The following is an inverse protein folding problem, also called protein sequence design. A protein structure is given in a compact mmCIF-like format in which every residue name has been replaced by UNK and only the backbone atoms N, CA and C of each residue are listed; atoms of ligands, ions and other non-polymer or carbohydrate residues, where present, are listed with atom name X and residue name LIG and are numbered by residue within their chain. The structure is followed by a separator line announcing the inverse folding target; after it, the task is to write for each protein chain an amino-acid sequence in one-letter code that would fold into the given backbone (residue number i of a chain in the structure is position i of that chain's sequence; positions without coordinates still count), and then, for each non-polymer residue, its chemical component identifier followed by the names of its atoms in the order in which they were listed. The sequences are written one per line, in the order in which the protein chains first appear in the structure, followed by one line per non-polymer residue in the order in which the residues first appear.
data_IF_089166944583
#
_entry.id   IF_089166944583
#
_cell.length_a   1.000
_cell.length_b   1.000
_cell.length_c   1.000
_cell.angle_alpha   90.00
_cell.angle_beta   90.00
_cell.angle_gamma   90.00
#
_symmetry.space_group_name_H-M   'P 1'
#
loop_
_entity.id
_entity.type
_entity.pdbx_description
1 polymer ?
#
# COMPACT_ATOMS: atom_id res chain seq x y z
N UNK A 1 2.93 18.75 -22.99
CA UNK A 1 2.95 16.75 -22.59
C UNK A 1 4.08 16.69 -21.59
N UNK A 2 4.02 16.25 -20.53
CA UNK A 2 5.38 16.07 -20.01
C UNK A 2 6.20 14.84 -20.29
N UNK A 3 7.21 14.56 -20.52
CA UNK A 3 8.22 13.49 -21.15
C UNK A 3 7.83 12.37 -19.89
N UNK A 4 7.09 11.35 -20.13
CA UNK A 4 7.03 9.96 -19.00
C UNK A 4 8.26 9.78 -17.90
N UNK A 5 9.09 10.47 -18.02
CA UNK A 5 10.51 10.12 -16.71
C UNK A 5 9.96 11.35 -16.00
N UNK A 6 9.59 12.17 -16.29
CA UNK A 6 8.75 13.33 -15.26
C UNK A 6 7.40 13.50 -15.21
N UNK A 7 6.53 12.67 -15.50
CA UNK A 7 5.10 12.90 -15.42
C UNK A 7 5.71 11.44 -13.92
N UNK A 8 6.59 10.35 -14.08
CA UNK A 8 6.41 9.51 -13.03
C UNK A 8 6.65 10.18 -11.46
N UNK A 9 7.82 11.52 -11.90
CA UNK A 9 7.83 12.41 -10.93
C UNK A 9 7.28 12.52 -10.07
N UNK A 10 6.08 13.55 -11.09
CA UNK A 10 4.91 14.73 -10.43
C UNK A 10 3.80 13.77 -10.10
N UNK A 11 3.78 11.83 -10.52
CA UNK A 11 2.54 11.50 -10.09
C UNK A 11 3.04 10.47 -8.58
N UNK A 12 4.38 10.51 -8.76
CA UNK A 12 4.92 10.05 -7.03
C UNK A 12 4.39 11.01 -6.23
N UNK A 13 4.98 12.32 -6.43
CA UNK A 13 4.46 13.88 -5.81
C UNK A 13 3.32 13.99 -5.82
N UNK A 14 2.66 14.12 -6.29
CA UNK A 14 0.97 13.42 -6.03
C UNK A 14 -0.08 12.90 -5.51
N UNK A 15 0.89 11.89 -5.10
CA UNK A 15 0.20 10.27 -3.94
C UNK A 15 0.83 10.97 -2.62
N UNK A 16 2.16 11.68 -2.66
CA UNK A 16 3.08 12.06 -1.55
C UNK A 16 2.80 13.31 -0.50
N UNK A 17 2.72 13.90 -1.77
CA UNK A 17 3.31 15.67 -0.99
C UNK A 17 1.29 16.12 -1.06
N UNK A 18 1.07 17.44 -0.34
CA UNK A 18 -0.10 18.25 -0.66
C UNK A 18 -0.55 19.03 -1.50
N UNK A 19 -1.36 19.41 -2.10
CA UNK A 19 -1.37 20.16 -3.22
C UNK A 19 -0.70 20.99 -3.56
N UNK A 20 -0.75 21.98 -2.73
CA UNK A 20 0.04 23.13 -2.36
C UNK A 20 1.51 22.74 -2.89
N UNK A 21 2.15 21.72 -2.23
CA UNK A 21 3.65 21.56 -3.36
C UNK A 21 3.37 21.17 -4.64
N UNK A 22 2.76 19.84 -5.39
CA UNK A 22 2.40 19.76 -6.15
C UNK A 22 2.08 21.20 -7.60
N UNK A 23 1.06 22.07 -7.07
CA UNK A 23 0.75 23.23 -7.75
C UNK A 23 1.99 24.01 -7.82
N UNK A 24 3.23 23.95 -6.70
CA UNK A 24 4.38 24.74 -6.61
C UNK A 24 5.32 24.21 -7.73
N UNK A 25 5.41 22.95 -7.88
CA UNK A 25 6.53 22.31 -8.71
C UNK A 25 5.88 22.12 -10.22
N UNK A 26 4.44 22.37 -10.00
CA UNK A 26 3.73 22.43 -11.74
C UNK A 26 3.96 24.01 -12.37
N UNK A 27 4.18 24.74 -11.58
CA UNK A 27 4.08 26.15 -11.57
C UNK A 27 5.77 26.49 -12.39
N UNK A 28 7.23 25.97 -11.75
CA UNK A 28 7.91 26.17 -12.04
C UNK A 28 8.81 25.05 -12.88
N UNK A 29 7.68 23.90 -13.45
CA UNK A 29 7.82 23.03 -14.79
C UNK A 29 7.96 23.94 -16.25
N UNK A 30 6.01 24.73 -15.52
CA UNK A 30 5.86 25.76 -17.09
C UNK A 30 6.62 26.91 -16.88
N UNK A 31 6.92 27.33 -16.02
CA UNK A 31 7.86 28.40 -16.19
C UNK A 31 9.57 28.21 -16.68
N UNK A 32 9.75 26.76 -16.67
CA UNK A 32 11.27 26.51 -17.22
C UNK A 32 11.97 26.61 -15.65
N UNK A 33 11.91 26.96 -14.76
CA UNK A 33 12.94 27.50 -13.58
C UNK A 33 13.37 26.34 -12.77
N UNK A 34 12.66 25.27 -12.79
CA UNK A 34 12.09 23.68 -12.16
C UNK A 34 13.94 23.28 -11.67
N UNK A 35 14.44 23.48 -10.45
CA UNK A 35 15.30 22.38 -9.99
C UNK A 35 15.11 20.82 -9.57
N UNK A 36 15.22 19.92 -9.89
CA UNK A 36 15.28 18.84 -9.73
C UNK A 36 15.77 17.76 -8.94
N UNK A 37 17.09 19.04 -8.44
CA UNK A 37 17.49 18.76 -7.07
C UNK A 37 16.56 18.67 -6.07
N UNK A 38 15.89 20.34 -5.89
CA UNK A 38 15.17 20.47 -4.64
C UNK A 38 14.03 19.57 -4.91
N UNK A 39 13.17 19.91 -5.79
CA UNK A 39 12.19 18.25 -6.41
C UNK A 39 12.62 17.52 -5.65
N UNK A 40 13.65 16.46 -5.59
CA UNK A 40 13.93 15.34 -5.18
C UNK A 40 14.05 15.13 -4.06
N UNK A 41 14.52 16.46 -3.09
CA UNK A 41 14.75 16.45 -2.05
C UNK A 41 13.21 16.52 -1.16
N UNK A 42 12.54 17.63 -1.47
CA UNK A 42 10.71 17.55 -1.23
C UNK A 42 10.24 16.28 -1.30
N UNK A 43 10.22 15.47 -2.39
CA UNK A 43 9.69 14.36 -2.28
C UNK A 43 10.36 13.13 -1.63
N UNK A 44 11.32 12.90 -1.75
CA UNK A 44 12.14 12.28 -0.48
C UNK A 44 11.65 12.30 1.16
N UNK A 45 11.57 13.94 1.66
CA UNK A 45 10.69 14.01 2.90
C UNK A 45 9.82 14.07 2.81
N UNK A 46 8.59 13.60 2.03
CA UNK A 46 7.50 13.39 2.06
C UNK A 46 7.05 12.20 1.99
N UNK A 47 7.97 10.90 0.81
CA UNK A 47 7.39 9.94 1.10
C UNK A 47 8.18 9.40 2.59
N UNK A 48 9.28 9.65 3.02
CA UNK A 48 10.06 9.58 4.61
C UNK A 48 8.37 10.02 5.35
N UNK A 49 7.66 10.68 4.91
CA UNK A 49 6.70 11.16 6.28
C UNK A 49 5.72 10.33 6.47
N UNK A 50 5.18 10.01 4.84
CA UNK A 50 3.81 8.75 4.70
C UNK A 50 4.24 7.59 4.94
N UNK A 51 5.72 7.22 4.52
CA UNK A 51 6.34 5.76 5.45
C UNK A 51 6.64 5.47 6.71
N UNK A 52 6.88 6.76 6.96
CA UNK A 52 7.14 6.38 8.49
C UNK A 52 6.34 5.39 9.41
N UNK A 53 5.01 6.12 9.60
CA UNK A 53 3.83 5.18 10.87
C UNK A 53 3.60 4.31 10.38
N UNK A 54 3.69 3.94 8.51
CA UNK A 54 3.85 2.19 8.03
C UNK A 54 4.86 1.26 8.78
N UNK A 55 5.79 2.12 8.33
CA UNK A 55 6.81 1.30 8.53
C UNK A 55 7.25 0.94 10.62
N UNK A 56 6.71 2.05 11.18
CA UNK A 56 6.57 1.60 13.14
C UNK A 56 5.81 0.68 13.25
N UNK A 57 4.72 0.89 12.57
CA UNK A 57 3.76 -0.23 12.96
C UNK A 57 3.94 -1.16 12.65
N UNK A 58 4.68 -2.00 11.14
CA UNK A 58 5.52 -3.11 10.91
C UNK A 58 6.07 -3.39 12.46
N UNK A 59 6.93 -2.70 12.03
CA UNK A 59 7.72 -2.86 13.57
C UNK A 59 7.68 -3.29 14.68
N UNK A 60 6.58 -2.47 15.32
CA UNK A 60 5.56 -2.96 16.29
C UNK A 60 5.08 -4.31 16.41
N UNK A 61 4.38 -4.38 15.42
CA UNK A 61 3.38 -5.93 15.28
C UNK A 61 4.85 -6.96 15.21
N UNK A 62 5.65 -6.70 14.15
CA UNK A 62 7.20 -8.05 14.61
C UNK A 62 6.88 -8.04 15.60
N UNK A 63 7.34 -7.29 16.50
CA UNK A 63 8.05 -7.79 17.80
C UNK A 63 6.85 -8.17 18.90
N UNK A 64 5.46 -8.32 18.30
CA UNK A 64 4.70 -8.81 19.00
C UNK A 64 4.02 -9.97 18.52
N UNK A 65 4.45 -11.27 19.03
CA UNK A 65 4.67 -12.60 18.40
C UNK A 65 3.16 -13.23 19.06
N UNK A 66 2.67 -12.55 20.27
CA UNK A 66 1.55 -13.14 20.45
C UNK A 66 0.17 -12.65 19.93
N UNK A 67 0.11 -11.25 19.26
CA UNK A 67 -0.98 -10.64 18.41
C UNK A 67 -0.67 -11.01 17.25
N UNK A 68 0.36 -11.70 16.62
CA UNK A 68 0.88 -12.19 14.58
C UNK A 68 0.14 -13.62 15.65
N UNK A 69 0.46 -14.45 16.07
CA UNK A 69 -0.48 -15.98 16.72
C UNK A 69 -2.08 -15.53 16.75
N UNK A 70 -2.20 -14.79 17.24
CA UNK A 70 -3.99 -14.67 17.40
C UNK A 70 -4.46 -14.34 15.75
N UNK A 71 -3.83 -13.21 15.18
CA UNK A 71 -4.45 -12.95 14.06
C UNK A 71 -4.02 -13.81 13.00
N UNK A 72 -2.68 -15.11 13.19
CA UNK A 72 -2.73 -15.57 11.79
C UNK A 72 -3.65 -17.02 12.35
N UNK A 73 -4.24 -17.33 13.84
CA UNK A 73 -5.13 -18.60 13.87
C UNK A 73 -6.19 -17.78 13.75
N UNK A 74 -7.15 -16.46 13.86
CA UNK A 74 -8.13 -16.28 13.56
C UNK A 74 -8.53 -16.16 12.08
N UNK A 75 -7.75 -15.78 11.19
CA UNK A 75 -7.12 -15.70 9.69
C UNK A 75 -7.38 -17.08 9.43
N UNK A 76 -7.25 -18.18 9.88
CA UNK A 76 -7.00 -19.38 9.40
C UNK A 76 -8.38 -20.07 9.75
N UNK A 77 -9.22 -19.29 10.91
CA UNK A 77 -10.56 -20.56 11.07
C UNK A 77 -11.45 -19.75 10.34
N UNK A 78 -11.50 -18.50 10.23
CA UNK A 78 -12.21 -17.83 8.96
C UNK A 78 -11.90 -18.19 7.52
N UNK A 79 -11.19 -18.92 6.72
CA UNK A 79 -10.44 -19.48 5.72
C UNK A 79 -10.94 -20.76 6.10
N UNK A 80 -11.05 -21.58 6.88
CA UNK A 80 -11.36 -22.90 7.27
C UNK A 80 -12.85 -23.16 6.55
N UNK A 81 -13.32 -21.78 7.91
CA UNK A 81 -15.16 -22.02 7.45
C UNK A 81 -15.84 -22.02 6.09
N UNK A 82 -15.05 -21.05 5.16
CA UNK A 82 -15.45 -20.79 4.24
C UNK A 82 -14.84 -21.60 3.03
N UNK A 83 -13.27 -22.63 3.06
CA UNK A 83 -13.39 -23.84 2.32
C UNK A 83 -14.15 -24.79 2.73
N UNK A 84 -15.03 -24.95 3.84
CA UNK A 84 -15.80 -26.21 4.68
C UNK A 84 -16.68 -25.81 3.55
N UNK A 85 -17.40 -24.76 3.59
CA UNK A 85 -18.48 -24.51 3.06
C UNK A 85 -18.69 -24.67 1.58
N UNK A 86 -17.28 -24.96 0.77
CA UNK A 86 -17.05 -25.24 -0.91
C UNK A 86 -16.80 -26.65 -0.96
N UNK A 87 -16.05 -26.95 0.00
CA UNK A 87 -15.83 -28.51 -0.22
C UNK A 87 -17.39 -29.51 0.13
N UNK A 88 -17.75 -28.67 1.44
CA UNK A 88 -19.47 -29.62 1.58
C UNK A 88 -20.21 -29.40 0.22
N UNK A 89 -19.88 -28.36 -0.60
CA UNK A 89 -20.94 -28.25 -1.56
C UNK A 89 -20.41 -29.26 -3.04
N UNK A 90 -19.06 -29.46 -2.95
CA UNK A 90 -18.40 -29.58 -3.94
C UNK A 90 -18.87 -31.38 -3.56
N UNK A 91 -18.80 -31.96 -2.17
CA UNK A 91 -19.00 -33.49 -2.27
C UNK A 91 -20.07 -34.00 -2.49
N UNK A 92 -21.45 -32.66 -2.31
CA UNK A 92 -22.58 -33.15 -2.55
C UNK A 92 -23.00 -33.44 -4.08
N UNK A 93 -22.33 -32.76 -4.73
CA UNK A 93 -22.44 -32.82 -6.13
C UNK A 93 -21.32 -33.75 -6.95
N UNK A 94 -20.18 -34.48 -6.24
CA UNK A 94 -19.92 -35.52 -6.61
C UNK A 94 -20.47 -37.04 -5.96
N UNK A 95 -21.49 -36.92 -5.13
CA UNK A 95 -22.19 -37.80 -4.86
C UNK A 95 -21.58 -38.63 -3.23
N UNK A 96 -20.83 -37.86 -2.59
CA UNK A 96 -20.17 -38.22 -1.81
C UNK A 96 -21.63 -38.11 -0.41
N UNK A 97 -21.78 -39.36 0.34
CA UNK A 97 -22.82 -39.53 1.45
C UNK A 97 -22.24 -38.72 2.40
N UNK A 98 -23.11 -37.33 3.48
CA UNK A 98 -22.41 -37.03 4.34
C UNK A 98 -22.45 -38.42 5.28
N UNK A 99 -21.96 -38.76 6.28
CA UNK A 99 -21.90 -39.62 7.50
C UNK A 99 -21.97 -39.03 8.94
#
# INVERSE_FOLDING_TARGET
MKPDYIENLFTILRVVSTPEVVQHYELLWNTCTIRYGDLKKQLAEDIIKVTTPIRERILEIEKDNAYLRKVTLEGAERARESARKTIDAVRKIVGFKPF
#
